data_IF_070923942012
#
_entry.id   IF_070923942012
#
_cell.length_a   1.000
_cell.length_b   1.000
_cell.length_c   1.000
_cell.angle_alpha   90.00
_cell.angle_beta   90.00
_cell.angle_gamma   90.00
#
_symmetry.space_group_name_H-M   'P 1'
#
loop_
_entity.id
_entity.type
_entity.pdbx_description
1 polymer ?
#
# COMPACT_ATOMS: atom_id res chain seq x y z
N UNK A 1 -8.43 7.69 17.88
CA UNK A 1 -7.39 8.38 17.30
C UNK A 1 -8.44 8.43 15.64
N UNK A 2 -7.97 10.27 15.14
CA UNK A 2 -8.29 10.64 13.97
C UNK A 2 -7.70 10.22 13.01
N UNK A 3 -7.90 9.12 11.96
CA UNK A 3 -7.42 9.21 10.51
C UNK A 3 -7.26 10.07 9.72
N UNK A 4 -6.19 10.78 9.42
CA UNK A 4 -6.45 11.58 8.09
C UNK A 4 -7.22 10.92 6.98
N UNK A 5 -7.46 11.65 6.57
CA UNK A 5 -8.83 11.45 5.25
C UNK A 5 -8.04 11.56 3.86
N UNK A 6 -8.89 10.99 2.35
CA UNK A 6 -8.10 10.46 1.62
C UNK A 6 -7.63 12.29 0.94
N UNK A 7 -8.60 12.97 1.19
CA UNK A 7 -8.12 14.68 0.96
C UNK A 7 -7.20 15.05 1.37
N UNK A 8 -7.07 15.11 2.40
CA UNK A 8 -5.96 15.60 3.27
C UNK A 8 -4.49 14.93 3.11
N UNK A 9 -4.69 13.08 3.30
CA UNK A 9 -3.36 12.22 2.42
C UNK A 9 -2.87 13.22 1.15
N UNK A 10 -3.94 12.69 0.76
CA UNK A 10 -3.51 13.47 -1.04
C UNK A 10 -2.56 14.58 -1.44
N UNK A 11 -3.22 15.76 -0.38
CA UNK A 11 -2.37 17.09 -0.20
C UNK A 11 -1.24 17.12 -0.01
N UNK A 12 -1.30 16.13 1.19
CA UNK A 12 0.12 16.17 1.67
C UNK A 12 1.31 15.08 1.02
N UNK A 13 1.06 14.29 0.23
CA UNK A 13 1.74 14.02 -0.65
C UNK A 13 2.53 14.20 -1.38
N UNK A 14 0.98 15.21 -2.15
CA UNK A 14 1.49 15.70 -3.76
C UNK A 14 2.46 16.85 -3.52
N UNK A 15 2.41 17.49 -2.00
CA UNK A 15 3.46 18.38 -2.12
C UNK A 15 3.32 19.84 -2.56
N UNK A 16 1.77 20.11 -2.51
CA UNK A 16 1.43 21.43 -3.29
C UNK A 16 1.24 20.77 -5.56
N UNK A 17 1.49 20.47 -5.80
CA UNK A 17 0.88 19.98 -7.05
C UNK A 17 -0.17 20.52 -7.27
N UNK A 18 -0.22 20.81 -8.48
CA UNK A 18 -1.68 21.26 -8.85
C UNK A 18 -2.75 19.65 -9.26
N UNK A 19 -4.24 19.93 -9.23
CA UNK A 19 -4.83 18.82 -9.86
C UNK A 19 -4.64 18.07 -11.01
N UNK A 20 -4.00 19.01 -11.89
CA UNK A 20 -3.75 18.60 -13.54
C UNK A 20 -2.45 17.67 -13.38
N UNK A 21 -1.37 18.14 -12.53
CA UNK A 21 -0.04 17.78 -12.29
C UNK A 21 0.10 16.35 -11.82
N UNK A 22 -0.71 16.31 -10.48
CA UNK A 22 -1.57 14.91 -10.08
C UNK A 22 -2.12 13.89 -10.77
N UNK A 23 -3.17 14.17 -11.71
CA UNK A 23 -3.94 13.56 -12.57
C UNK A 23 -2.54 12.97 -13.54
N UNK A 24 -2.13 13.63 -14.56
CA UNK A 24 -0.91 13.88 -15.61
C UNK A 24 -0.02 12.46 -14.77
N UNK A 25 0.34 12.49 -13.58
CA UNK A 25 1.43 11.97 -13.03
C UNK A 25 0.92 10.46 -12.41
N UNK A 26 -0.32 10.02 -12.40
CA UNK A 26 -0.90 9.28 -11.83
C UNK A 26 -1.83 8.21 -13.55
N UNK A 27 -1.68 9.08 -14.80
CA UNK A 27 -2.12 8.54 -15.88
C UNK A 27 -3.93 8.59 -16.28
N UNK A 28 -4.34 9.96 -15.08
CA UNK A 28 -5.87 9.57 -15.24
C UNK A 28 -6.64 10.50 -15.30
N UNK A 29 -7.67 10.69 -15.68
CA UNK A 29 -8.63 12.24 -15.59
C UNK A 29 -8.59 13.25 -14.46
N UNK A 30 -8.40 14.65 -14.69
CA UNK A 30 -8.19 15.83 -14.00
C UNK A 30 -9.58 15.96 -12.92
N UNK A 31 -10.53 15.38 -13.64
CA UNK A 31 -12.14 15.36 -12.98
C UNK A 31 -12.25 14.48 -11.79
N UNK A 32 -11.55 13.53 -11.81
CA UNK A 32 -11.26 12.26 -10.58
C UNK A 32 -10.86 13.00 -9.52
N UNK A 33 -9.54 13.28 -9.79
CA UNK A 33 -8.50 14.31 -8.24
C UNK A 33 -9.76 15.22 -8.31
N UNK A 34 -10.04 16.34 -8.72
CA UNK A 34 -11.13 17.03 -8.58
C UNK A 34 -12.08 16.71 -7.23
N UNK A 35 -12.79 15.95 -7.61
CA UNK A 35 -13.78 15.06 -7.26
C UNK A 35 -13.62 14.54 -5.78
N UNK A 36 -11.92 13.73 -5.65
CA UNK A 36 -11.61 13.20 -4.54
C UNK A 36 -10.92 14.29 -3.75
N UNK A 37 -10.16 15.54 -4.01
CA UNK A 37 -10.04 16.44 -2.82
C UNK A 37 -11.42 17.15 -2.30
N UNK A 38 -12.02 17.42 -2.99
CA UNK A 38 -13.54 17.85 -2.44
C UNK A 38 -14.30 17.00 -1.72
N UNK A 39 -13.89 15.72 -1.92
CA UNK A 39 -14.18 14.29 -0.97
C UNK A 39 -15.89 13.91 -1.79
N UNK A 40 -16.15 14.28 -3.21
CA UNK A 40 -17.21 14.26 -3.92
C UNK A 40 -17.32 12.51 -4.00
N UNK A 41 -16.60 11.88 -4.35
CA UNK A 41 -16.33 10.54 -4.69
C UNK A 41 -14.71 10.17 -3.93
N UNK A 42 -14.84 8.65 -3.83
CA UNK A 42 -13.65 7.90 -2.97
C UNK A 42 -12.95 7.22 -4.47
N UNK A 43 -11.31 7.16 -4.55
CA UNK A 43 -10.74 6.14 -5.43
C UNK A 43 -11.02 4.71 -4.89
N UNK A 44 -10.98 3.89 -6.26
CA UNK A 44 -11.22 2.59 -6.11
C UNK A 44 -9.59 2.35 -5.82
N UNK A 45 -9.48 0.72 -5.06
CA UNK A 45 -8.84 0.68 -4.09
C UNK A 45 -7.22 0.30 -4.84
N UNK A 46 -7.54 -0.04 -6.07
CA UNK A 46 -6.33 -0.44 -7.54
C UNK A 46 -5.75 1.28 -7.13
N UNK A 47 -6.76 2.28 -7.34
CA UNK A 47 -6.16 3.66 -8.18
C UNK A 47 -5.23 4.53 -6.70
N UNK A 48 -6.30 4.05 -5.40
CA UNK A 48 -5.36 4.26 -4.12
C UNK A 48 -3.77 3.69 -4.30
N UNK A 49 -3.67 2.17 -4.71
CA UNK A 49 -2.58 1.92 -4.56
C UNK A 49 -1.22 2.29 -5.74
N UNK A 50 -1.78 2.85 -7.09
CA UNK A 50 -1.13 3.06 -7.88
C UNK A 50 -0.53 5.13 -7.47
N UNK A 51 -1.32 5.39 -6.64
CA UNK A 51 -1.38 7.06 -6.29
C UNK A 51 -0.53 6.87 -5.36
N UNK A 52 -0.33 6.02 -4.61
CA UNK A 52 0.68 5.46 -3.25
C UNK A 52 2.07 5.48 -3.91
N UNK A 53 2.22 4.27 -4.81
CA UNK A 53 3.30 3.84 -5.72
C UNK A 53 3.90 5.08 -6.23
N UNK A 54 3.51 5.90 -6.77
CA UNK A 54 3.47 7.17 -7.90
C UNK A 54 4.18 8.27 -7.07
N UNK A 55 3.78 8.28 -5.72
CA UNK A 55 4.36 9.37 -4.82
C UNK A 55 5.07 8.75 -3.80
N UNK A 56 5.81 7.39 -4.02
CA UNK A 56 6.87 7.12 -3.26
C UNK A 56 6.25 6.63 -1.62
N UNK A 57 5.07 6.38 -1.60
CA UNK A 57 4.37 6.07 -0.38
C UNK A 57 4.31 4.03 -0.33
N UNK A 58 4.22 4.08 1.37
CA UNK A 58 3.53 2.86 1.18
C UNK A 58 2.31 2.80 1.23
N UNK A 59 1.65 1.69 -0.04
CA UNK A 59 0.08 1.15 -0.11
C UNK A 59 -0.71 1.48 0.87
N UNK A 60 -0.33 0.85 1.95
CA UNK A 60 -1.04 0.84 3.17
C UNK A 60 -1.58 2.41 3.97
N UNK A 61 -0.58 2.97 4.06
CA UNK A 61 -0.99 4.12 4.30
C UNK A 61 -2.09 4.65 3.66
N UNK A 62 -2.07 4.64 2.17
CA UNK A 62 -3.17 5.22 1.40
C UNK A 62 -4.48 4.33 1.31
N UNK A 63 -4.15 3.27 1.90
CA UNK A 63 -5.40 2.67 2.08
C UNK A 63 -5.80 2.99 3.38
N UNK A 64 -5.51 2.96 4.68
CA UNK A 64 -5.97 3.54 5.44
C UNK A 64 -6.89 4.80 5.33
N UNK A 65 -5.95 5.82 4.64
CA UNK A 65 -6.72 7.31 4.37
C UNK A 65 -8.24 7.23 3.79
N UNK A 66 -7.75 6.23 2.60
CA UNK A 66 -9.03 5.88 1.69
C UNK A 66 -10.13 5.21 2.49
N UNK A 67 -10.12 4.84 3.66
CA UNK A 67 -10.83 3.72 4.61
C UNK A 67 -11.37 2.60 3.92
N UNK A 68 -10.40 1.77 3.67
CA UNK A 68 -9.92 0.21 2.77
C UNK A 68 -9.58 -0.36 3.93
N UNK A 69 -8.96 0.25 4.26
CA UNK A 69 -8.09 -0.73 5.95
C UNK A 69 -8.31 0.01 6.92
N UNK A 70 -8.55 -0.77 7.86
CA UNK A 70 -8.90 0.45 9.39
C UNK A 70 -7.39 0.48 10.22
N UNK A 71 -7.44 1.40 10.76
CA UNK A 71 -5.62 1.29 11.44
C UNK A 71 -5.28 0.26 12.31
N UNK A 72 -6.41 0.34 12.78
CA UNK A 72 -5.85 -1.27 14.23
C UNK A 72 -6.02 -2.42 13.13
N UNK A 73 -5.88 -3.01 11.81
CA UNK A 73 -5.82 -3.96 10.86
C UNK A 73 -4.15 -3.85 10.55
N UNK A 74 -3.78 -2.72 10.55
CA UNK A 74 -2.25 -2.37 9.70
C UNK A 74 -1.40 -2.85 11.20
N UNK A 75 -1.60 -2.78 12.56
CA UNK A 75 -0.42 -3.24 13.27
C UNK A 75 -0.39 -5.13 13.59
N UNK A 76 -0.98 -5.65 12.86
CA UNK A 76 -0.81 -7.19 12.78
C UNK A 76 0.26 -7.39 11.90
N UNK A 77 0.80 -8.42 12.46
CA UNK A 77 2.43 -9.13 11.51
C UNK A 77 1.35 -9.21 10.29
N UNK A 78 2.28 -8.82 9.12
CA UNK A 78 1.89 -9.29 7.74
C UNK A 78 2.64 -10.84 7.33
N UNK A 79 1.80 -11.90 7.70
CA UNK A 79 2.72 -13.33 7.07
C UNK A 79 2.22 -13.11 6.06
N UNK A 80 3.49 -12.84 5.37
CA UNK A 80 3.72 -13.46 3.97
C UNK A 80 4.03 -14.88 3.74
N UNK A 81 3.18 -16.02 2.88
CA UNK A 81 3.26 -16.90 3.23
C UNK A 81 3.90 -16.63 1.47
N UNK A 82 5.51 -16.89 1.64
CA UNK A 82 6.60 -17.49 0.34
C UNK A 82 6.40 -18.84 -0.08
N UNK A 83 6.00 -19.11 -1.20
CA UNK A 83 5.83 -20.76 -1.97
C UNK A 83 7.19 -20.71 -1.57
N UNK A 84 7.21 -22.26 -0.97
CA UNK A 84 7.99 -23.26 -1.11
C UNK A 84 8.98 -23.08 -2.60
N UNK A 85 8.14 -23.35 -3.74
CA UNK A 85 8.45 -23.40 -4.44
C UNK A 85 9.17 -22.08 -5.52
N UNK A 86 9.41 -21.03 -4.86
CA UNK A 86 9.90 -19.75 -4.71
C UNK A 86 11.43 -19.51 -4.63
N UNK A 87 11.83 -20.80 -3.69
CA UNK A 87 13.21 -20.39 -2.81
C UNK A 87 14.22 -20.87 -3.88
N UNK A 88 15.18 -21.19 -4.49
CA UNK A 88 16.04 -21.57 -4.97
C UNK A 88 16.60 -22.48 -3.66
N UNK A 89 16.54 -24.47 -4.74
CA UNK A 89 16.57 -25.49 -4.22
C UNK A 89 17.71 -25.57 -3.17
N UNK A 90 18.55 -25.20 -3.16
CA UNK A 90 19.88 -24.92 -1.81
C UNK A 90 19.29 -24.31 -0.41
N UNK A 91 18.39 -23.04 -1.07
CA UNK A 91 17.80 -22.58 0.65
C UNK A 91 17.08 -22.99 1.09
N UNK A 92 16.29 -23.88 0.60
CA UNK A 92 15.01 -24.72 0.86
C UNK A 92 15.83 -25.62 1.37
N UNK A 93 16.98 -26.60 0.86
CA UNK A 93 16.98 -27.73 1.45
C UNK A 93 18.54 -27.16 2.61
N UNK A 94 18.89 -26.56 3.26
CA UNK A 94 19.63 -25.68 4.23
C UNK A 94 18.57 -25.48 5.26
N UNK A 95 17.54 -24.44 4.89
CA UNK A 95 16.64 -24.68 5.81
C UNK A 95 15.66 -26.10 6.35
N UNK A 96 15.42 -27.21 5.41
CA UNK A 96 14.79 -28.54 6.08
C UNK A 96 16.16 -28.93 7.10
N UNK A 97 17.51 -28.89 6.50
CA UNK A 97 18.45 -29.37 7.46
C UNK A 97 18.40 -28.95 8.85
N UNK A 98 18.48 -27.37 8.71
CA UNK A 98 18.76 -26.61 10.46
C UNK A 98 17.23 -26.84 10.94
N UNK A 99 16.24 -27.31 10.36
CA UNK A 99 15.25 -28.05 11.76
C UNK A 99 15.03 -29.06 11.98
N UNK A 100 15.58 -29.84 11.12
CA UNK A 100 16.41 -31.47 11.20
C UNK A 100 17.03 -31.58 12.90
N UNK A 101 18.41 -30.58 12.79
CA UNK A 101 18.91 -30.48 14.03
C UNK A 101 18.47 -29.86 15.18
N UNK A 102 17.66 -28.97 15.14
CA UNK A 102 16.72 -28.01 15.95
C UNK A 102 15.79 -29.08 16.47
N UNK A 103 14.86 -30.03 15.94
CA UNK A 103 14.08 -31.34 16.45
C UNK A 103 14.41 -32.30 17.24
N UNK A 104 15.75 -33.01 17.09
CA UNK A 104 16.44 -33.89 17.79
C UNK A 104 17.41 -33.18 18.82
N UNK A 105 16.84 -32.09 19.38
CA UNK A 105 17.72 -31.60 21.01
C UNK A 105 16.81 -31.63 21.50
#
# INVERSE_FOLDING_TARGET
MRTESWPEYLRRISGGQTQAQIAERIGIGRLSVCNWLHGKTRPKAETVIVVARVFDRPPIEALVAASYLEPAEVGRPIEIQASPTALPAEDLAAEVRRRLIASER
#
